data_IF_238716878539
#
_entry.id   IF_238716878539
#
_cell.length_a   1.000
_cell.length_b   1.000
_cell.length_c   1.000
_cell.angle_alpha   90.00
_cell.angle_beta   90.00
_cell.angle_gamma   90.00
#
_symmetry.space_group_name_H-M   'P 1'
#
loop_
_entity.id
_entity.type
_entity.pdbx_description
1 polymer ?
#
# COMPACT_ATOMS: atom_id res chain seq x y z
N UNK A 1 7.16 14.68 -7.25
CA UNK A 1 6.42 13.27 -6.16
C UNK A 1 7.13 12.41 -7.35
N UNK A 2 7.42 10.81 -7.14
CA UNK A 2 7.98 10.20 -8.38
C UNK A 2 6.89 9.70 -8.68
N UNK A 3 6.65 9.30 -10.04
CA UNK A 3 5.09 9.24 -10.90
C UNK A 3 5.87 8.52 -12.00
N UNK A 4 5.01 7.08 -12.23
CA UNK A 4 5.13 6.33 -13.42
C UNK A 4 4.56 6.67 -14.98
N UNK A 5 6.29 6.73 -15.71
CA UNK A 5 5.86 7.41 -17.12
C UNK A 5 4.46 6.45 -17.69
N UNK A 6 3.93 7.39 -18.78
CA UNK A 6 3.21 6.33 -19.67
C UNK A 6 3.40 5.16 -19.85
N UNK A 7 4.75 4.52 -20.60
CA UNK A 7 5.07 4.14 -21.22
C UNK A 7 5.17 2.47 -20.26
N UNK A 8 5.30 2.51 -18.88
CA UNK A 8 4.76 1.93 -18.17
C UNK A 8 3.77 1.30 -17.54
N UNK A 9 2.81 2.53 -17.22
CA UNK A 9 1.54 2.47 -17.18
C UNK A 9 0.63 3.52 -17.96
N UNK A 10 -0.47 3.29 -18.79
CA UNK A 10 -1.13 4.16 -19.23
C UNK A 10 -1.84 5.68 -18.59
N UNK A 11 -2.03 4.84 -17.55
CA UNK A 11 -2.87 6.10 -16.23
C UNK A 11 -1.88 6.83 -15.27
N UNK A 12 -0.26 6.39 -15.98
CA UNK A 12 0.34 7.15 -14.97
C UNK A 12 0.64 6.26 -13.71
N UNK A 13 -0.35 5.15 -13.25
CA UNK A 13 -0.21 4.22 -12.07
C UNK A 13 0.50 3.76 -11.73
N UNK A 14 0.95 3.02 -10.21
CA UNK A 14 1.91 2.03 -9.73
C UNK A 14 1.03 0.62 -10.17
N UNK A 15 1.98 -0.27 -10.57
CA UNK A 15 0.82 -1.45 -11.13
C UNK A 15 1.23 -2.80 -10.07
N UNK A 16 0.38 -2.00 -8.79
CA UNK A 16 0.61 -2.68 -7.52
C UNK A 16 -0.28 -4.07 -7.53
N UNK A 17 -1.34 -4.50 -8.48
CA UNK A 17 -1.90 -5.68 -8.93
C UNK A 17 -0.85 -6.70 -9.65
N UNK A 18 0.21 -6.16 -10.24
CA UNK A 18 1.07 -7.31 -10.83
C UNK A 18 1.76 -7.78 -10.22
N UNK A 19 1.92 -9.27 -9.65
CA UNK A 19 2.81 -10.39 -9.24
C UNK A 19 4.22 -9.89 -9.32
N UNK A 20 4.53 -9.68 -10.21
CA UNK A 20 5.98 -8.77 -10.03
C UNK A 20 6.54 -7.83 -9.16
N UNK A 21 5.04 -6.85 -9.15
CA UNK A 21 5.06 -5.62 -8.18
C UNK A 21 4.81 -5.94 -6.96
N UNK A 22 4.65 -7.18 -6.47
CA UNK A 22 4.13 -7.56 -5.04
C UNK A 22 5.58 -7.95 -4.66
N UNK A 23 6.64 -8.29 -4.88
CA UNK A 23 7.46 -9.59 -4.04
C UNK A 23 8.53 -8.60 -3.74
N UNK A 24 9.49 -9.08 -2.58
CA UNK A 24 10.69 -8.16 -2.32
C UNK A 24 11.60 -8.74 -3.58
N UNK A 25 12.45 -7.31 -4.40
CA UNK A 25 13.71 -8.02 -4.65
C UNK A 25 13.35 -8.08 -6.26
N UNK A 26 11.90 -7.24 -6.69
CA UNK A 26 11.57 -7.42 -7.90
C UNK A 26 10.71 -6.16 -7.75
N UNK A 27 10.80 -5.76 -9.42
CA UNK A 27 9.95 -4.55 -9.63
C UNK A 27 9.97 -3.26 -9.13
N UNK A 28 8.82 -2.44 -9.23
CA UNK A 28 8.75 -1.24 -8.92
C UNK A 28 8.79 -1.16 -7.18
N UNK A 29 8.51 -2.16 -6.58
CA UNK A 29 9.02 -2.37 -5.13
C UNK A 29 10.55 -1.88 -4.81
N UNK A 30 11.12 -3.01 -5.61
CA UNK A 30 12.63 -3.08 -5.29
C UNK A 30 13.33 -1.74 -6.20
N UNK A 31 12.81 -0.94 -7.02
CA UNK A 31 13.00 0.09 -7.42
C UNK A 31 13.10 1.29 -6.34
N UNK A 32 11.90 1.88 -5.26
CA UNK A 32 11.44 2.22 -4.93
C UNK A 32 12.18 1.93 -3.15
N UNK A 33 12.48 0.73 -3.07
CA UNK A 33 13.08 0.34 -2.32
C UNK A 33 14.92 1.37 -2.09
N UNK A 34 15.82 0.90 -3.41
CA UNK A 34 16.73 1.24 -3.75
C UNK A 34 16.83 2.91 -3.65
N UNK A 35 15.91 2.89 -4.02
CA UNK A 35 16.12 5.42 -4.05
C UNK A 35 15.67 5.39 -2.30
N UNK A 36 15.17 4.85 -1.35
CA UNK A 36 14.83 4.69 -0.20
C UNK A 36 16.37 4.66 0.33
N UNK A 37 16.75 3.49 0.43
CA UNK A 37 18.20 3.33 0.78
C UNK A 37 19.05 4.00 0.48
N UNK A 38 19.10 4.37 -0.69
CA UNK A 38 20.09 5.32 -1.37
C UNK A 38 20.01 6.46 -0.91
N UNK A 39 19.03 7.35 -0.58
CA UNK A 39 18.76 8.53 0.03
C UNK A 39 19.14 8.30 1.43
N UNK A 40 18.54 7.26 1.95
CA UNK A 40 19.27 6.99 3.48
C UNK A 40 20.48 7.49 3.93
N UNK A 41 21.41 6.62 2.65
CA UNK A 41 22.59 6.93 3.48
C UNK A 41 23.53 7.83 2.62
N UNK A 42 23.05 8.98 2.02
CA UNK A 42 23.00 9.64 1.48
C UNK A 42 22.83 11.02 2.92
N UNK A 43 21.99 11.24 3.34
CA UNK A 43 21.42 12.09 4.44
C UNK A 43 21.13 11.34 5.78
N UNK A 44 22.01 10.32 6.10
CA UNK A 44 22.46 9.54 7.06
C UNK A 44 21.17 9.37 8.21
N UNK A 45 20.14 8.84 7.43
CA UNK A 45 18.83 9.01 8.32
C UNK A 45 19.09 8.01 8.46
N UNK A 46 18.10 7.62 10.01
CA UNK A 46 18.59 6.22 10.66
C UNK A 46 17.65 4.65 10.00
N UNK A 47 18.12 3.97 10.30
CA UNK A 47 17.80 2.76 10.08
C UNK A 47 16.11 2.84 10.75
N UNK A 48 15.31 2.50 10.13
CA UNK A 48 13.50 2.19 10.74
C UNK A 48 12.77 3.48 11.13
N UNK A 49 13.49 4.66 10.36
CA UNK A 49 13.39 6.66 10.34
C UNK A 49 12.62 6.47 9.50
N UNK A 50 12.60 6.11 8.21
CA UNK A 50 11.54 6.42 6.64
C UNK A 50 10.30 6.26 6.82
N UNK A 51 9.46 6.98 6.42
CA UNK A 51 7.88 6.50 5.84
C UNK A 51 7.78 6.70 5.02
N UNK A 52 6.95 5.47 4.47
CA UNK A 52 6.12 5.37 2.78
C UNK A 52 4.63 5.99 3.09
N UNK A 53 4.08 6.57 2.06
CA UNK A 53 3.04 6.73 2.16
C UNK A 53 2.30 7.28 0.65
N UNK A 54 1.36 7.25 0.35
CA UNK A 54 0.05 7.18 -1.20
C UNK A 54 -0.91 7.79 -1.10
N UNK A 55 -1.62 7.78 -2.43
CA UNK A 55 -3.12 7.93 -2.47
C UNK A 55 -3.51 6.80 -3.96
N UNK A 56 -4.83 6.91 -3.65
CA UNK A 56 -5.19 5.56 -4.70
C UNK A 56 -4.03 4.48 -5.00
N UNK A 57 -3.80 4.15 -6.16
CA UNK A 57 -2.80 3.49 -6.99
C UNK A 57 -1.37 3.17 -5.98
N UNK A 58 -1.08 4.80 -5.93
CA UNK A 58 0.28 5.04 -4.42
C UNK A 58 0.12 4.29 -3.13
N UNK A 59 -1.01 4.66 -2.86
CA UNK A 59 -1.66 4.00 -1.26
C UNK A 59 -1.36 2.57 -1.86
N UNK A 60 -1.77 1.70 -2.66
CA UNK A 60 -1.79 0.59 -2.68
C UNK A 60 -0.31 -0.19 -2.72
N UNK A 61 0.71 1.04 -3.61
CA UNK A 61 1.72 0.06 -3.40
C UNK A 61 2.85 0.63 -2.05
N UNK A 62 2.17 1.67 -1.26
CA UNK A 62 2.58 2.37 0.27
C UNK A 62 2.25 0.70 0.64
N UNK A 63 1.20 0.12 0.50
CA UNK A 63 0.85 -1.14 1.36
C UNK A 63 1.70 -1.74 0.90
N UNK A 64 2.16 -2.48 -0.80
CA UNK A 64 3.18 -3.32 -1.10
C UNK A 64 4.37 -2.90 -0.57
N UNK A 65 5.13 -2.05 -0.30
CA UNK A 65 6.36 -1.20 0.23
C UNK A 65 6.20 -2.12 1.35
N UNK A 66 5.16 -1.18 2.40
CA UNK A 66 5.18 -1.77 3.67
C UNK A 66 4.95 -3.36 4.19
N UNK A 67 4.72 -4.46 3.28
CA UNK A 67 4.53 -6.01 3.32
C UNK A 67 6.38 -6.29 2.87
N UNK A 68 6.33 -5.65 1.63
CA UNK A 68 7.80 -6.75 1.08
C UNK A 68 9.11 -6.07 1.40
N UNK A 69 8.84 -4.74 2.43
CA UNK A 69 10.12 -3.92 2.92
C UNK A 69 9.93 -3.60 4.30
N UNK A 70 9.27 -3.89 5.36
CA UNK A 70 8.96 -3.67 6.65
C UNK A 70 9.88 -2.93 7.40
N UNK A 71 10.93 -3.27 7.20
CA UNK A 71 12.63 -3.04 7.90
C UNK A 71 12.67 -1.67 7.59
N UNK A 72 12.47 -1.16 6.30
CA UNK A 72 12.81 0.04 6.19
C UNK A 72 11.50 1.23 6.86
N UNK A 73 10.52 1.03 6.95
CA UNK A 73 9.86 2.11 7.24
C UNK A 73 8.92 1.78 8.80
N UNK A 74 9.21 2.97 9.49
CA UNK A 74 8.56 3.50 10.51
C UNK A 74 7.16 3.60 11.05
N UNK A 75 6.36 3.56 9.73
CA UNK A 75 5.08 3.90 9.21
C UNK A 75 4.62 3.50 8.01
N UNK A 76 3.04 3.49 7.53
CA UNK A 76 2.71 3.51 6.30
C UNK A 76 1.46 3.83 6.15
N UNK A 77 1.36 4.87 5.27
CA UNK A 77 0.03 5.90 5.40
C UNK A 77 -0.21 5.88 3.88
N UNK A 78 -1.90 5.27 3.99
CA UNK A 78 -2.77 5.22 2.93
C UNK A 78 -3.86 6.07 2.81
N UNK A 79 -3.64 6.24 1.56
CA UNK A 79 -5.32 6.89 1.20
C UNK A 79 -5.75 6.73 0.03
N UNK A 80 -6.80 5.53 -0.07
CA UNK A 80 -7.88 5.75 -1.00
C UNK A 80 -7.07 4.55 -1.91
N UNK A 81 -6.34 3.99 -1.00
CA UNK A 81 -5.77 2.58 -1.73
C UNK A 81 -5.87 1.40 -1.50
N UNK A 82 -5.27 0.24 -1.49
CA UNK A 82 -6.12 -1.03 -1.66
C UNK A 82 -5.06 -2.48 -0.66
N UNK A 83 -5.74 -3.75 -0.84
CA UNK A 83 -4.72 -4.40 0.18
C UNK A 83 -4.06 -5.14 -0.17
N UNK A 84 -3.16 -5.21 0.48
CA UNK A 84 -2.01 -6.36 0.03
C UNK A 84 -2.00 -7.34 -1.06
N UNK A 85 -1.99 -7.68 -2.25
CA UNK A 85 -2.09 -9.10 -2.87
C UNK A 85 -3.29 -9.30 -3.47
N UNK A 86 -3.78 -8.46 -3.21
CA UNK A 86 -5.88 -8.25 -3.22
C UNK A 86 -6.02 -8.45 -4.88
N UNK A 87 -5.14 -8.12 -5.50
CA UNK A 87 -5.55 -8.45 -7.17
C UNK A 87 -3.83 -9.01 -8.28
N UNK A 88 -3.97 -9.87 -8.61
CA UNK A 88 -3.22 -10.56 -9.64
C UNK A 88 -3.18 -10.24 -11.24
N UNK A 89 -3.72 -9.27 -11.69
CA UNK A 89 -4.44 -9.23 -13.13
C UNK A 89 -4.62 -8.00 -13.09
N UNK A 90 -5.45 -7.22 -14.12
CA UNK A 90 -6.28 -5.92 -14.36
C UNK A 90 -7.32 -6.47 -14.42
N UNK A 91 -8.06 -7.64 -14.16
CA UNK A 91 -9.71 -7.87 -14.02
C UNK A 91 -9.99 -7.80 -12.78
N UNK A 92 -8.77 -8.70 -11.73
CA UNK A 92 -9.32 -8.62 -10.23
C UNK A 92 -8.71 -7.18 -9.79
N UNK A 93 -7.71 -6.44 -10.66
CA UNK A 93 -7.89 -4.83 -9.94
C UNK A 93 -9.01 -3.95 -10.17
N UNK A 94 -9.67 -4.26 -11.13
CA UNK A 94 -10.90 -3.71 -11.22
C UNK A 94 -11.98 -4.11 -10.32
N UNK A 95 -12.02 -5.35 -10.11
CA UNK A 95 -12.76 -5.80 -9.35
C UNK A 95 -13.01 -5.61 -7.81
N UNK A 96 -11.41 -5.55 -7.25
CA UNK A 96 -11.08 -5.44 -6.02
C UNK A 96 -11.26 -3.62 -5.78
N UNK A 97 -11.17 -2.83 -6.82
CA UNK A 97 -11.60 -1.43 -6.28
C UNK A 97 -13.21 -1.07 -6.63
N UNK A 98 -13.80 -1.93 -7.01
CA UNK A 98 -15.25 -1.95 -6.65
C UNK A 98 -15.83 -2.51 -5.47
N UNK A 99 -14.91 -2.73 -4.78
CA UNK A 99 -15.16 -3.76 -3.46
C UNK A 99 -15.47 -4.96 -3.35
N UNK A 100 -15.55 -5.65 -4.59
CA UNK A 100 -15.57 -7.09 -4.58
C UNK A 100 -14.63 -7.95 -3.46
N UNK A 101 -14.52 -9.23 -3.40
CA UNK A 101 -14.06 -9.90 -2.80
C UNK A 101 -12.48 -10.22 -3.40
N UNK A 102 -11.07 -9.78 -3.16
CA UNK A 102 -10.04 -10.00 -3.94
C UNK A 102 -9.49 -11.37 -3.37
N UNK A 103 -8.22 -11.56 -4.38
CA UNK A 103 -7.81 -12.89 -3.90
C UNK A 103 -7.35 -12.60 -2.45
N UNK A 104 -7.12 -13.62 -1.59
CA UNK A 104 -6.71 -13.72 -0.63
C UNK A 104 -4.77 -13.69 -0.62
N UNK A 105 -3.93 -12.97 -0.63
CA UNK A 105 -2.47 -12.49 0.21
C UNK A 105 -2.68 -13.14 1.70
N UNK A 106 -2.28 -13.95 2.34
CA UNK A 106 -1.95 -13.38 4.05
C UNK A 106 -0.96 -12.53 3.90
N UNK A 107 -1.24 -11.38 4.41
CA UNK A 107 0.19 -10.49 4.83
C UNK A 107 1.03 -11.19 5.79
N UNK A 108 2.14 -11.01 5.55
CA UNK A 108 3.66 -11.19 6.63
C UNK A 108 2.96 -10.39 7.82
N UNK A 109 2.77 -10.87 9.15
CA UNK A 109 1.88 -10.10 10.30
C UNK A 109 3.17 -8.72 10.90
N UNK A 110 4.00 -8.30 10.50
CA UNK A 110 4.80 -7.64 11.40
C UNK A 110 4.91 -6.23 10.60
N UNK A 111 5.28 -5.13 11.43
CA UNK A 111 6.01 -4.33 11.11
C UNK A 111 5.66 -2.34 11.29
N UNK A 112 5.08 -2.20 10.40
CA UNK A 112 4.88 -0.51 10.66
C UNK A 112 3.88 -0.09 11.11
N UNK A 113 3.72 1.30 11.83
CA UNK A 113 2.51 1.51 11.99
C UNK A 113 1.66 2.15 11.13
N UNK A 114 0.29 1.85 10.64
CA UNK A 114 -0.25 2.11 9.54
C UNK A 114 -1.45 3.02 10.14
N UNK A 115 -1.75 4.34 9.01
CA UNK A 115 -3.00 5.02 9.09
C UNK A 115 -3.62 4.39 7.85
N UNK A 116 -4.96 5.05 7.73
CA UNK A 116 -5.89 4.73 6.91
C UNK A 116 -6.96 5.29 6.83
N UNK A 117 -6.73 6.47 5.33
CA UNK A 117 -7.68 7.24 4.79
C UNK A 117 -8.52 7.42 3.75
N UNK A 118 -9.97 7.48 3.87
CA UNK A 118 -11.12 7.00 2.83
C UNK A 118 -12.28 7.89 2.69
N UNK A 119 -12.69 8.40 1.51
CA UNK A 119 -13.51 9.33 1.44
C UNK A 119 -14.78 7.92 1.47
N UNK A 120 -15.85 8.36 2.15
CA UNK A 120 -17.11 7.55 2.32
C UNK A 120 -17.54 7.61 1.00
N UNK A 121 -17.44 8.24 0.02
CA UNK A 121 -18.45 8.46 -1.50
C UNK A 121 -17.43 8.30 -2.47
N UNK A 122 -16.19 7.65 -2.36
CA UNK A 122 -15.24 7.09 -3.03
C UNK A 122 -15.67 5.99 -4.28
N UNK A 123 -16.14 6.31 -5.30
CA UNK A 123 -16.78 5.53 -6.39
C UNK A 123 -15.83 5.21 -7.60
N UNK A 124 -14.67 5.37 -7.32
CA UNK A 124 -13.30 5.05 -8.09
C UNK A 124 -12.52 3.68 -7.01
N UNK A 125 -12.29 3.64 -6.04
CA UNK A 125 -12.21 2.80 -4.82
C UNK A 125 -12.93 2.61 -3.99
N UNK A 126 -13.58 1.82 -3.38
CA UNK A 126 -14.41 1.15 -2.85
C UNK A 126 -14.07 1.55 -1.30
N UNK A 127 -15.15 2.24 -0.36
CA UNK A 127 -14.64 2.04 0.84
C UNK A 127 -14.18 0.72 1.98
N UNK A 128 -15.15 0.58 1.42
CA UNK A 128 -14.76 -1.47 1.99
C UNK A 128 -13.32 -2.06 1.87
N UNK A 129 -12.60 -1.15 0.97
CA UNK A 129 -11.17 -1.21 0.69
C UNK A 129 -10.28 -1.11 2.11
N UNK A 130 -10.33 0.53 2.83
CA UNK A 130 -9.96 1.23 3.85
C UNK A 130 -10.05 -0.22 5.45
N UNK A 131 -11.25 -0.81 5.34
CA UNK A 131 -11.05 -1.76 6.28
C UNK A 131 -11.00 -3.23 5.86
N UNK A 132 -10.31 -3.38 4.81
CA UNK A 132 -9.74 -4.70 4.56
C UNK A 132 -8.31 -4.81 4.87
N UNK A 133 -7.76 -3.29 4.48
CA UNK A 133 -5.88 -2.90 4.76
C UNK A 133 -5.98 -2.93 6.15
N UNK A 134 -7.29 -2.37 7.10
CA UNK A 134 -6.74 -2.63 7.98
C UNK A 134 -6.76 -4.21 8.89
N UNK A 135 -7.83 -4.70 8.52
CA UNK A 135 -7.72 -6.13 9.05
C UNK A 135 -6.77 -6.86 8.38
N UNK A 136 -5.78 -6.47 7.43
CA UNK A 136 -4.66 -7.21 7.13
C UNK A 136 -3.72 -6.51 8.03
N UNK A 137 -3.81 -5.60 8.48
CA UNK A 137 -1.75 -4.98 9.25
C UNK A 137 -2.20 -5.38 10.21
N UNK A 138 -3.87 -5.34 10.86
CA UNK A 138 -3.55 -6.48 12.64
C UNK A 138 -4.64 -7.44 12.79
N UNK A 139 -3.73 -8.57 12.18
CA UNK A 139 -4.53 -10.17 12.44
C UNK A 139 -4.46 -10.34 14.06
N UNK A 140 -5.24 -9.51 14.25
CA UNK A 140 -5.82 -10.42 15.70
C UNK A 140 -6.54 -8.88 16.69
N UNK A 141 -7.36 -8.93 17.39
CA UNK A 141 -8.44 -8.23 18.22
C UNK A 141 -7.43 -7.92 19.31
N UNK A 142 -6.50 -7.83 19.55
CA UNK A 142 -5.42 -6.99 20.23
C UNK A 142 -4.64 -5.77 20.35
N UNK A 143 -4.85 -5.08 18.43
CA UNK A 143 -4.11 -3.82 18.65
C UNK A 143 -4.93 -3.03 19.14
N UNK A 144 -4.80 -1.29 19.45
CA UNK A 144 -5.49 -0.63 19.43
C UNK A 144 -5.93 0.03 18.41
N UNK A 145 -6.82 -0.05 17.46
CA UNK A 145 -7.42 0.84 16.29
C UNK A 145 -8.34 1.50 16.45
N UNK A 146 -7.80 2.88 17.05
CA UNK A 146 -8.90 3.60 16.38
C UNK A 146 -9.29 4.38 15.27
N UNK A 147 -10.90 4.23 15.40
CA UNK A 147 -11.56 4.53 14.14
C UNK A 147 -12.27 5.80 13.81
N UNK A 148 -12.53 6.63 13.26
CA UNK A 148 -12.81 7.74 13.14
C UNK A 148 -13.82 7.97 11.85
N UNK A 149 -14.85 8.54 11.92
CA UNK A 149 -15.64 8.79 10.60
C UNK A 149 -16.12 10.69 10.79
N UNK A 150 -15.89 10.75 9.43
CA UNK A 150 -16.08 12.35 9.61
C UNK A 150 -17.80 13.03 9.86
N UNK A 151 -17.28 13.96 10.35
CA UNK A 151 -19.11 14.22 10.77
C UNK A 151 -19.50 14.71 9.65
N UNK A 152 -20.96 13.93 8.99
CA UNK A 152 -21.56 14.18 8.08
C UNK A 152 -22.63 15.80 7.80
#
# INVERSE_FOLDING_TARGET
YPAQTGAHNAQSCWNWFNPADQRRGAGEPAILAGIVQAVSAEFSIPPGAAMVAGLSAGGAMAVVMGETYPELFAAVGVHSGLPYGAANDVMSAFAVMRGDQGVARQASAAGARTIVFHGGADHTVHPSNAGRIIAAAFPGDDAPARRETGRA
#
